data_IF_830629940339
#
_entry.id   IF_830629940339
#
_cell.length_a   1.000
_cell.length_b   1.000
_cell.length_c   1.000
_cell.angle_alpha   90.00
_cell.angle_beta   90.00
_cell.angle_gamma   90.00
#
_symmetry.space_group_name_H-M   'P 1'
#
loop_
_entity.id
_entity.type
_entity.pdbx_description
1 polymer ?
#
# COMPACT_ATOMS: atom_id res chain seq x y z
N UNK A 1 15.85 -16.90 -3.70
CA UNK A 1 15.68 -16.14 -2.31
C UNK A 1 14.22 -15.90 -1.80
N UNK A 2 13.20 -15.61 -2.85
CA UNK A 2 11.96 -15.73 -3.05
C UNK A 2 11.36 -16.87 -2.27
N UNK A 3 11.41 -18.14 -2.78
CA UNK A 3 10.80 -19.08 -2.16
C UNK A 3 11.42 -19.36 -0.55
N UNK A 4 12.52 -19.09 -0.21
CA UNK A 4 12.75 -19.02 1.21
C UNK A 4 12.27 -18.01 2.06
N UNK A 5 11.77 -16.92 1.66
CA UNK A 5 10.66 -16.11 2.35
C UNK A 5 9.44 -16.90 2.55
N UNK A 6 8.70 -16.74 1.53
CA UNK A 6 7.68 -18.06 1.21
C UNK A 6 7.50 -18.93 2.30
N UNK A 7 8.68 -20.24 2.52
CA UNK A 7 8.01 -21.20 2.91
C UNK A 7 8.80 -20.72 4.39
N UNK A 8 9.32 -19.62 4.80
CA UNK A 8 9.33 -19.84 6.14
C UNK A 8 8.07 -19.48 7.35
N UNK A 9 7.24 -19.50 6.65
CA UNK A 9 5.66 -19.58 7.62
C UNK A 9 5.63 -18.50 8.84
N UNK A 10 6.73 -17.09 8.24
CA UNK A 10 6.18 -16.21 9.56
C UNK A 10 5.34 -14.76 8.72
N UNK A 11 3.90 -15.07 9.75
CA UNK A 11 3.07 -14.03 8.94
C UNK A 11 3.17 -12.54 10.04
N UNK A 12 3.02 -11.54 9.35
CA UNK A 12 2.34 -10.25 9.99
C UNK A 12 1.48 -10.59 10.95
N UNK A 13 1.56 -9.81 12.11
CA UNK A 13 0.85 -10.34 13.21
C UNK A 13 -0.83 -10.27 13.02
N UNK A 14 -1.27 -9.43 11.91
CA UNK A 14 -2.24 -9.12 11.84
C UNK A 14 -3.27 -10.63 11.10
N UNK A 15 -2.30 -11.80 10.76
CA UNK A 15 -2.89 -12.58 10.55
C UNK A 15 -3.17 -13.84 11.34
N UNK A 16 -2.42 -13.32 12.54
CA UNK A 16 -2.85 -14.24 13.90
C UNK A 16 -4.10 -13.85 14.77
N UNK A 17 -4.46 -12.66 14.46
CA UNK A 17 -5.44 -11.45 14.97
C UNK A 17 -6.44 -12.66 14.66
N UNK A 18 -7.21 -12.89 13.22
CA UNK A 18 -8.18 -13.67 12.64
C UNK A 18 -8.85 -14.88 13.61
N UNK A 19 -7.76 -15.49 13.40
CA UNK A 19 -7.77 -16.64 14.53
C UNK A 19 -7.89 -16.45 15.93
N UNK A 20 -7.58 -15.52 16.30
CA UNK A 20 -7.47 -15.51 17.83
C UNK A 20 -9.01 -14.59 18.18
N UNK A 21 -10.05 -15.17 18.17
CA UNK A 21 -11.22 -14.13 18.69
C UNK A 21 -10.85 -12.73 18.99
N UNK A 22 -11.28 -11.69 18.64
CA UNK A 22 -10.97 -10.45 18.93
C UNK A 22 -11.89 -9.81 20.19
N UNK A 23 -11.04 -10.91 21.65
CA UNK A 23 -11.33 -10.25 22.77
C UNK A 23 -11.10 -9.19 23.44
N UNK A 24 -11.51 -8.12 22.38
CA UNK A 24 -10.90 -6.36 22.82
C UNK A 24 -9.68 -6.07 23.69
N UNK A 25 -8.43 -7.37 24.29
CA UNK A 25 -7.97 -7.00 25.08
C UNK A 25 -6.56 -6.74 24.94
N UNK A 26 -6.16 -7.22 23.67
CA UNK A 26 -4.92 -7.13 23.13
C UNK A 26 -4.61 -6.54 21.87
N UNK A 27 -4.67 -5.42 21.74
CA UNK A 27 -4.38 -4.65 20.20
C UNK A 27 -2.59 -4.95 20.05
N UNK A 28 -2.63 -5.52 19.26
CA UNK A 28 -1.05 -5.98 18.76
C UNK A 28 -0.62 -4.66 18.69
N UNK A 29 0.70 -4.54 18.98
CA UNK A 29 1.27 -3.09 18.83
C UNK A 29 1.32 -2.57 17.26
N UNK A 30 0.37 -1.72 17.31
CA UNK A 30 -0.24 -0.93 15.77
C UNK A 30 1.44 -0.66 15.49
N UNK A 31 2.26 -0.21 15.72
CA UNK A 31 3.56 -0.19 15.61
C UNK A 31 5.20 -1.35 14.76
N UNK A 32 4.76 -2.33 15.70
CA UNK A 32 5.47 -3.16 15.64
C UNK A 32 4.95 -4.96 15.32
N UNK A 33 5.53 -5.94 14.36
CA UNK A 33 5.32 -7.28 14.02
C UNK A 33 6.03 -7.52 13.21
N UNK A 34 5.89 -8.86 13.48
CA UNK A 34 7.22 -10.45 13.56
C UNK A 34 6.77 -11.27 12.36
N UNK A 35 7.27 -11.39 11.32
CA UNK A 35 6.71 -12.16 10.38
C UNK A 35 6.25 -11.28 9.12
N UNK A 36 6.14 -11.97 7.86
CA UNK A 36 5.69 -11.65 6.33
C UNK A 36 4.49 -12.24 5.96
N UNK A 37 3.78 -11.39 5.12
CA UNK A 37 2.83 -11.54 4.60
C UNK A 37 2.43 -11.96 3.05
N UNK A 38 2.69 -13.22 2.99
CA UNK A 38 3.73 -13.99 1.47
C UNK A 38 2.43 -13.59 0.21
N UNK A 39 0.93 -12.89 0.89
CA UNK A 39 0.07 -13.04 -0.57
C UNK A 39 0.48 -11.29 -0.71
N UNK A 40 0.83 -10.56 0.36
CA UNK A 40 1.03 -8.97 0.10
C UNK A 40 2.58 -9.68 -0.72
N UNK A 41 3.62 -10.03 -0.35
CA UNK A 41 4.69 -10.19 -1.22
C UNK A 41 4.84 -10.64 -2.61
N UNK A 42 3.78 -11.50 -2.78
CA UNK A 42 3.56 -11.94 -4.11
C UNK A 42 3.35 -10.55 -4.93
N UNK A 43 2.68 -9.75 -4.57
CA UNK A 43 2.01 -8.49 -5.64
C UNK A 43 2.90 -7.06 -5.09
N UNK A 44 3.71 -7.03 -4.10
CA UNK A 44 4.91 -5.95 -3.89
C UNK A 44 5.78 -6.50 -4.74
N UNK A 45 6.16 -7.57 -4.55
CA UNK A 45 7.31 -7.75 -5.38
C UNK A 45 7.57 -7.40 -7.30
N UNK A 46 6.10 -7.44 -7.72
CA UNK A 46 5.86 -7.14 -8.60
C UNK A 46 6.05 -5.54 -9.24
N UNK A 47 5.56 -4.91 -8.22
CA UNK A 47 6.02 -3.33 -8.18
C UNK A 47 7.10 -3.08 -8.19
N UNK A 48 7.88 -3.62 -7.27
CA UNK A 48 9.24 -3.47 -6.72
C UNK A 48 10.26 -3.63 -7.97
N UNK A 49 9.78 -4.82 -8.62
CA UNK A 49 10.28 -5.08 -10.16
C UNK A 49 10.14 -4.70 -11.86
N UNK A 50 8.79 -3.70 -11.56
CA UNK A 50 8.57 -3.54 -13.04
C UNK A 50 9.38 -2.64 -13.65
N UNK A 51 10.54 -2.00 -13.13
CA UNK A 51 11.97 -1.06 -13.69
C UNK A 51 12.42 -2.32 -14.27
N UNK A 52 12.58 -3.10 -13.94
CA UNK A 52 13.66 -4.66 -14.07
C UNK A 52 12.57 -5.10 -15.54
N UNK A 53 11.53 -5.31 -15.24
CA UNK A 53 10.64 -6.30 -16.33
C UNK A 53 9.53 -5.28 -17.67
N UNK A 54 10.15 -3.96 -17.47
CA UNK A 54 9.83 -3.69 -18.14
C UNK A 54 10.96 -2.43 -19.70
N UNK A 55 10.22 -3.53 -20.58
CA UNK A 55 11.11 -2.92 -22.04
C UNK A 55 10.96 -2.02 -22.43
N UNK A 56 11.85 -0.57 -22.62
CA UNK A 56 11.70 0.35 -23.71
C UNK A 56 12.16 -0.03 -25.30
N UNK A 57 11.22 0.43 -26.23
CA UNK A 57 11.16 -0.30 -27.61
C UNK A 57 10.89 1.30 -28.60
N UNK A 58 11.52 1.20 -29.15
CA UNK A 58 11.07 2.20 -30.64
C UNK A 58 10.57 1.37 -31.91
N UNK A 59 9.30 2.00 -31.66
CA UNK A 59 8.85 1.08 -32.83
C UNK A 59 7.54 2.00 -32.95
N UNK A 60 6.78 1.89 -34.47
CA UNK A 60 6.07 3.16 -34.72
C UNK A 60 4.45 2.72 -34.42
N UNK A 61 4.10 1.90 -33.52
CA UNK A 61 2.75 1.59 -32.77
C UNK A 61 3.09 1.91 -31.64
N UNK A 62 1.67 2.48 -30.94
CA UNK A 62 1.76 2.73 -30.03
C UNK A 62 1.07 1.24 -29.28
N UNK A 63 1.49 1.45 -27.48
CA UNK A 63 1.30 0.15 -26.50
C UNK A 63 -0.08 0.80 -25.93
N UNK A 64 -0.61 -0.22 -25.94
CA UNK A 64 -1.86 -0.39 -24.62
C UNK A 64 -1.06 -1.60 -23.19
N UNK A 65 -1.31 -1.51 -22.60
CA UNK A 65 -0.48 -1.92 -21.05
C UNK A 65 -1.52 -1.42 -20.17
N UNK A 66 -2.32 -3.04 -20.32
CA UNK A 66 -3.01 -3.10 -18.55
C UNK A 66 -2.78 -3.70 -17.49
N UNK A 67 -2.27 -3.48 -16.14
CA UNK A 67 -1.70 -4.31 -15.04
C UNK A 67 -2.72 -4.07 -13.80
N UNK A 68 -3.06 -5.30 -13.41
CA UNK A 68 -3.78 -5.48 -11.91
C UNK A 68 -2.96 -5.63 -10.89
N UNK A 69 -2.63 -4.99 -9.76
CA UNK A 69 -2.22 -5.79 -8.79
C UNK A 69 -2.72 -5.46 -7.24
N UNK A 70 -2.55 -6.19 -6.38
CA UNK A 70 -3.29 -6.28 -5.62
C UNK A 70 -2.50 -5.78 -4.44
N UNK A 71 -1.47 -5.43 -4.27
CA UNK A 71 -0.77 -5.03 -3.02
C UNK A 71 -1.40 -4.04 -2.25
N UNK A 72 -2.49 -3.69 -2.59
CA UNK A 72 -3.26 -2.61 -1.20
C UNK A 72 -4.31 -3.36 -1.00
N UNK A 73 -4.94 -4.59 -1.38
CA UNK A 73 -5.40 -5.24 -0.06
C UNK A 73 -4.94 -6.78 0.26
N UNK A 74 -3.71 -7.26 0.63
CA UNK A 74 -3.65 -7.75 1.36
C UNK A 74 -2.55 -7.46 2.66
N UNK A 75 -3.09 -7.02 3.87
CA UNK A 75 -2.71 -6.27 4.70
C UNK A 75 -1.24 -7.15 5.45
N UNK A 76 -0.19 -5.85 5.70
CA UNK A 76 1.33 -6.14 6.20
C UNK A 76 1.59 -4.84 6.89
N UNK A 77 1.96 -4.66 8.22
CA UNK A 77 3.12 -3.80 8.96
C UNK A 77 4.56 -3.38 8.11
N UNK A 78 4.48 -2.65 7.39
CA UNK A 78 5.92 -2.09 6.94
C UNK A 78 6.91 -1.40 7.76
N UNK A 79 8.18 -1.44 7.37
CA UNK A 79 9.13 -0.72 8.02
C UNK A 79 8.88 0.90 7.58
N UNK A 80 8.96 1.79 8.19
CA UNK A 80 8.83 3.32 7.91
C UNK A 80 10.09 3.81 8.28
N UNK A 81 10.93 4.96 7.48
CA UNK A 81 9.90 5.50 6.36
C UNK A 81 9.98 4.83 5.05
N UNK A 82 10.50 4.07 4.43
CA UNK A 82 10.79 3.45 3.52
C UNK A 82 9.29 2.62 3.13
N UNK A 83 8.65 2.05 3.88
CA UNK A 83 7.04 1.23 3.51
C UNK A 83 7.80 -0.01 3.08
N UNK A 84 8.96 -0.60 3.79
CA UNK A 84 9.43 -1.38 3.15
C UNK A 84 8.63 -3.28 4.11
N UNK A 85 8.70 -4.01 3.66
CA UNK A 85 8.63 -5.45 4.03
C UNK A 85 9.84 -5.68 4.74
N UNK A 86 9.87 -5.84 6.17
CA UNK A 86 10.73 -6.54 7.01
C UNK A 86 10.40 -7.83 8.00
N UNK A 87 11.34 -8.69 8.22
CA UNK A 87 10.81 -10.15 8.87
C UNK A 87 10.36 -9.57 10.61
N UNK A 88 10.87 -8.45 11.14
CA UNK A 88 10.53 -7.70 12.16
C UNK A 88 10.61 -6.23 12.02
N UNK A 89 9.34 -5.53 12.40
CA UNK A 89 9.18 -4.11 12.25
C UNK A 89 9.07 -3.77 13.17
N UNK A 90 9.37 -2.45 13.69
CA UNK A 90 9.37 -1.83 14.81
C UNK A 90 9.45 -0.25 14.24
N UNK A 91 7.86 0.47 14.41
CA UNK A 91 7.99 1.99 13.32
C UNK A 91 8.26 2.74 15.07
N UNK A 92 8.00 2.73 16.37
CA UNK A 92 8.04 3.39 17.55
C UNK A 92 8.93 4.49 17.90
N UNK A 93 9.87 4.67 17.11
CA UNK A 93 10.68 5.85 17.54
C UNK A 93 10.30 6.89 16.29
N UNK A 94 10.33 6.39 14.59
CA UNK A 94 9.17 7.13 13.81
C UNK A 94 7.65 7.46 13.98
N UNK A 95 7.26 6.63 14.12
CA UNK A 95 5.76 7.31 14.38
C UNK A 95 5.85 8.27 15.95
N UNK A 96 6.55 8.23 16.98
CA UNK A 96 6.39 9.20 17.97
C UNK A 96 7.07 10.75 17.56
N UNK A 97 7.33 10.95 16.44
CA UNK A 97 8.56 11.99 15.81
C UNK A 97 7.50 12.39 14.24
N UNK A 98 7.35 11.66 13.80
CA UNK A 98 6.28 12.29 12.74
C UNK A 98 4.97 11.51 12.28
N UNK A 99 4.01 11.77 13.41
CA UNK A 99 2.42 11.88 13.30
C UNK A 99 1.73 12.91 12.30
N UNK A 100 2.74 13.99 11.87
CA UNK A 100 1.90 14.49 11.07
C UNK A 100 1.63 14.51 9.63
N UNK A 101 2.56 13.23 9.38
CA UNK A 101 1.82 12.43 7.47
C UNK A 101 0.72 11.82 7.67
N UNK A 102 -0.35 11.71 8.87
CA UNK A 102 -1.24 11.32 8.92
C UNK A 102 -2.22 12.34 8.69
N UNK A 103 -1.89 13.67 8.79
CA UNK A 103 -2.64 14.76 8.58
C UNK A 103 -3.02 14.90 7.21
N UNK A 104 -4.35 15.26 6.26
CA UNK A 104 -4.24 15.49 4.68
C UNK A 104 -5.56 16.88 5.25
N UNK A 105 -5.10 17.81 4.36
CA UNK A 105 -5.26 19.29 4.36
C UNK A 105 -6.26 19.44 5.59
N UNK A 106 -5.72 19.51 6.59
CA UNK A 106 -5.75 19.88 7.73
C UNK A 106 -6.81 19.09 8.43
N UNK A 107 -6.97 17.77 7.92
CA UNK A 107 -7.61 16.58 8.99
C UNK A 107 -6.80 15.67 9.49
N UNK A 108 -6.80 15.17 10.61
CA UNK A 108 -6.18 13.95 11.17
C UNK A 108 -6.94 13.05 10.52
N UNK A 109 -6.02 11.99 9.85
CA UNK A 109 -6.94 10.53 9.42
C UNK A 109 -6.58 9.83 11.21
N UNK A 110 -7.65 9.33 10.91
CA UNK A 110 -7.82 8.09 12.47
C UNK A 110 -6.90 6.89 12.16
N UNK A 111 -5.94 6.69 13.02
CA UNK A 111 -5.08 5.69 12.92
C UNK A 111 -4.72 5.06 14.18
N UNK A 112 -5.91 4.40 14.76
CA UNK A 112 -6.68 3.93 16.17
C UNK A 112 -6.43 2.50 16.10
N UNK A 113 -6.60 2.06 14.80
CA UNK A 113 -6.62 0.79 14.88
C UNK A 113 -5.12 0.01 14.43
N UNK A 114 -5.06 -1.75 13.57
CA UNK A 114 -4.09 -2.04 13.12
C UNK A 114 -4.62 -2.10 11.64
N UNK A 115 -5.65 -2.11 11.20
CA UNK A 115 -6.34 -2.24 9.77
C UNK A 115 -5.97 -0.74 9.15
N UNK A 116 -6.68 0.38 9.97
CA UNK A 116 -6.01 1.52 9.47
C UNK A 116 -4.77 2.18 9.31
N UNK A 117 -3.74 1.75 10.42
CA UNK A 117 -2.31 1.41 9.92
C UNK A 117 -1.70 1.33 8.77
N UNK A 118 -1.72 -0.47 9.15
CA UNK A 118 -1.91 -1.35 7.57
C UNK A 118 -1.75 -0.94 6.66
N UNK A 119 -3.58 -0.55 6.26
CA UNK A 119 -3.35 -0.23 4.64
C UNK A 119 -2.99 1.12 4.43
N UNK A 120 -2.87 2.14 5.18
CA UNK A 120 -2.19 3.06 5.12
C UNK A 120 -0.81 3.02 4.45
N UNK A 121 -0.24 1.97 5.25
CA UNK A 121 0.83 1.75 4.41
C UNK A 121 1.70 0.73 3.37
N UNK A 122 0.59 -0.28 3.23
CA UNK A 122 0.42 -0.83 1.72
C UNK A 122 0.30 0.01 0.59
N UNK A 123 -0.71 0.97 0.98
CA UNK A 123 -0.89 2.17 -0.20
C UNK A 123 0.46 2.67 -0.49
N UNK A 124 0.83 3.30 0.85
CA UNK A 124 1.93 4.28 0.90
C UNK A 124 3.18 3.36 -0.15
N UNK A 125 3.36 1.95 0.01
CA UNK A 125 4.42 0.96 -0.56
C UNK A 125 3.88 0.98 -2.13
N UNK A 126 2.62 0.89 -2.41
CA UNK A 126 2.34 0.45 -3.82
C UNK A 126 2.89 1.99 -4.67
N UNK A 127 2.18 2.98 -4.17
CA UNK A 127 2.80 4.30 -4.82
C UNK A 127 4.38 4.48 -4.68
N UNK A 128 5.17 4.33 -3.82
CA UNK A 128 6.67 4.07 -4.03
C UNK A 128 7.16 3.51 -4.42
N UNK A 129 6.45 2.46 -4.98
CA UNK A 129 6.92 1.30 -6.32
C UNK A 129 6.85 1.66 -7.65
N UNK A 130 5.60 2.26 -7.80
CA UNK A 130 4.86 3.09 -8.95
C UNK A 130 6.05 4.61 -9.36
N UNK A 131 6.11 4.85 -8.10
CA UNK A 131 7.17 6.36 -8.54
C UNK A 131 8.09 5.94 -9.19
N UNK A 132 9.18 4.81 -8.31
CA UNK A 132 9.74 3.94 -9.21
C UNK A 132 10.07 3.81 -10.71
N UNK A 133 8.75 3.33 -10.67
CA UNK A 133 9.01 2.83 -12.18
C UNK A 133 8.37 4.20 -13.21
N UNK A 134 8.07 5.72 -12.36
CA UNK A 134 7.88 6.21 -13.31
C UNK A 134 8.66 6.79 -13.19
N UNK A 135 10.07 6.83 -12.43
CA UNK A 135 11.07 7.78 -12.40
C UNK A 135 12.36 6.60 -13.15
N UNK A 136 11.71 5.55 -13.43
CA UNK A 136 12.41 4.56 -14.74
C UNK A 136 12.28 4.80 -16.03
N UNK A 137 10.56 5.21 -16.34
CA UNK A 137 10.12 5.78 -18.12
C UNK A 137 10.61 6.87 -17.64
N UNK A 138 11.07 8.05 -16.75
CA UNK A 138 11.80 9.12 -17.33
C UNK A 138 13.22 9.11 -17.75
N UNK A 139 14.19 8.30 -16.95
CA UNK A 139 15.03 8.13 -16.90
C UNK A 139 15.50 7.59 -18.75
N UNK A 140 14.18 7.09 -19.26
CA UNK A 140 14.39 6.38 -20.88
C UNK A 140 13.25 7.53 -21.84
N UNK A 141 13.02 8.87 -21.25
CA UNK A 141 12.30 9.15 -22.63
C UNK A 141 10.93 9.15 -22.83
N UNK A 142 9.98 8.34 -22.23
CA UNK A 142 8.92 7.57 -22.38
C UNK A 142 7.87 8.50 -21.26
N UNK A 143 7.63 8.57 -20.11
CA UNK A 143 6.90 9.05 -19.21
C UNK A 143 6.01 10.40 -20.02
N UNK A 144 6.68 11.20 -20.50
CA UNK A 144 5.55 12.88 -20.92
C UNK A 144 4.86 12.01 -22.33
N UNK A 145 5.39 10.47 -22.66
CA UNK A 145 4.80 10.23 -23.90
C UNK A 145 3.61 8.92 -23.67
N UNK A 146 3.73 9.08 -22.81
CA UNK A 146 2.55 7.95 -21.54
C UNK A 146 1.70 8.50 -20.76
N UNK A 147 0.17 8.34 -21.53
CA UNK A 147 -0.85 8.35 -20.56
C UNK A 147 -0.88 7.21 -19.55
N UNK A 148 -1.14 7.61 -18.00
CA UNK A 148 -1.28 6.93 -17.18
C UNK A 148 -2.39 6.97 -16.20
N UNK A 149 -3.33 5.86 -16.01
CA UNK A 149 -4.23 5.84 -15.28
C UNK A 149 -4.50 4.61 -14.16
N UNK A 150 -4.14 5.66 -12.87
CA UNK A 150 -4.71 4.35 -11.78
C UNK A 150 -5.82 4.68 -10.95
N UNK A 151 -6.76 3.38 -11.34
CA UNK A 151 -7.72 3.47 -10.70
C UNK A 151 -7.63 1.79 -9.74
N UNK A 152 -8.64 2.24 -8.57
CA UNK A 152 -9.09 1.09 -7.71
C UNK A 152 -10.32 0.30 -8.28
N UNK A 153 -10.55 -1.06 -7.84
CA UNK A 153 -12.28 -1.20 -8.20
C UNK A 153 -12.99 -0.03 -7.34
N UNK A 154 -12.76 -0.55 -5.74
CA UNK A 154 -13.67 0.47 -4.74
C UNK A 154 -12.57 1.04 -3.80
N UNK A 155 -13.33 1.65 -2.99
CA UNK A 155 -12.45 2.15 -1.55
C UNK A 155 -12.76 1.13 -0.47
N UNK A 156 -12.02 1.73 0.66
CA UNK A 156 -12.34 0.88 1.74
C UNK A 156 -12.64 1.43 3.05
N UNK A 157 -13.41 0.91 4.01
CA UNK A 157 -14.53 1.32 5.15
C UNK A 157 -13.30 1.24 5.77
N UNK A 158 -12.58 2.25 6.14
CA UNK A 158 -11.70 2.51 7.69
C UNK A 158 -11.83 2.91 8.82
N UNK A 159 -12.76 4.01 8.23
CA UNK A 159 -13.76 4.99 9.51
C UNK A 159 -12.06 6.33 9.76
N UNK A 160 -11.58 6.40 8.29
CA UNK A 160 -10.55 7.22 8.88
C UNK A 160 -11.10 8.91 9.31
N UNK A 161 -11.90 9.40 8.45
CA UNK A 161 -12.68 10.59 8.50
C UNK A 161 -13.57 10.59 8.67
N UNK A 162 -14.55 11.78 10.04
CA UNK A 162 -15.77 11.73 10.16
C UNK A 162 -16.84 11.88 9.26
N UNK A 163 -16.39 12.88 8.00
CA UNK A 163 -16.31 13.45 6.62
C UNK A 163 -17.44 12.71 6.07
N UNK A 164 -16.90 11.26 6.13
CA UNK A 164 -17.71 9.95 5.50
C UNK A 164 -18.43 9.10 6.19
N UNK A 165 -18.34 9.46 7.36
CA UNK A 165 -20.11 8.90 7.78
C UNK A 165 -21.15 9.41 7.76
N UNK A 166 -21.95 8.70 7.52
CA UNK A 166 -24.01 8.99 7.28
C UNK A 166 -24.64 9.25 8.43
N UNK A 167 -25.51 9.88 8.45
CA UNK A 167 -26.27 9.70 10.05
C UNK A 167 -26.57 8.52 10.95
N UNK A 168 -26.79 7.37 10.12
CA UNK A 168 -26.86 6.53 10.64
C UNK A 168 -25.66 5.27 11.58
N UNK A 169 -24.14 6.32 11.16
CA UNK A 169 -22.78 5.85 11.30
C UNK A 169 -22.53 4.76 9.84
N UNK A 170 -22.76 4.98 8.94
CA UNK A 170 -22.18 3.39 7.95
C UNK A 170 -21.47 4.77 7.42
N UNK A 171 -19.87 4.32 7.11
CA UNK A 171 -18.64 5.03 6.22
C UNK A 171 -18.57 4.70 4.76
N UNK A 172 -18.80 5.45 4.57
CA UNK A 172 -19.41 5.52 2.67
C UNK A 172 -18.02 5.42 1.88
N UNK A 173 -16.70 5.10 2.28
CA UNK A 173 -15.72 5.82 1.80
C UNK A 173 -14.97 4.55 0.74
N UNK A 174 -15.62 3.32 1.08
CA UNK A 174 -15.72 2.12 0.17
C UNK A 174 -16.49 2.75 -1.31
N UNK A 175 -17.47 3.56 -1.29
CA UNK A 175 -17.61 4.15 -2.57
C UNK A 175 -16.41 5.01 -3.29
N UNK A 176 -15.79 5.54 -2.73
CA UNK A 176 -14.66 6.48 -3.60
C UNK A 176 -13.68 5.49 -3.92
N UNK A 177 -13.58 4.99 -4.37
CA UNK A 177 -12.14 4.85 -5.01
C UNK A 177 -10.96 5.36 -5.69
N UNK A 178 -9.55 5.38 -5.64
CA UNK A 178 -8.60 6.20 -6.49
C UNK A 178 -8.88 6.55 -7.77
N UNK A 179 -8.88 7.32 -8.13
CA UNK A 179 -8.39 7.73 -9.61
C UNK A 179 -7.79 8.71 -9.92
N UNK A 180 -6.78 7.99 -10.21
CA UNK A 180 -5.75 9.26 -10.56
C UNK A 180 -5.27 9.23 -12.29
N UNK A 181 -4.90 10.02 -13.21
CA UNK A 181 -4.68 10.46 -14.30
C UNK A 181 -3.55 11.23 -14.63
N UNK A 182 -2.60 11.04 -15.56
CA UNK A 182 -1.27 11.92 -16.06
C UNK A 182 -1.45 11.28 -17.35
N UNK A 183 -2.04 12.60 -18.17
CA UNK A 183 -1.74 12.63 -19.59
C UNK A 183 -0.51 13.07 -20.07
N UNK A 184 -0.33 13.21 -21.18
CA UNK A 184 0.57 13.29 -22.43
C UNK A 184 0.74 14.58 -22.18
N UNK A 185 2.04 15.40 -21.81
CA UNK A 185 3.12 16.60 -21.57
C UNK A 185 3.09 17.24 -22.87
#
# INVERSE_FOLDING_TARGET
>A
AQEVIYNRGGYNRADVLEETEYSGQIMPDLISAEGINAEFMETYNVLENLPYITDVVDNEKNTFLMLENNTTHSIMLLQEPEYIPQMSVNNAEYESSHRERFTLNGNELKMDDYLQVTHYQINMAALLRLGEWFDYMRENDVYDNTRIILVADHGYDLYHLDDFYLADGEDISFYYPLLMVKDFD
#
